data_IF_930936747506
#
_entry.id   IF_930936747506
#
_cell.length_a   1.000
_cell.length_b   1.000
_cell.length_c   1.000
_cell.angle_alpha   90.00
_cell.angle_beta   90.00
_cell.angle_gamma   90.00
#
_symmetry.space_group_name_H-M   'P 1'
#
loop_
_entity.id
_entity.type
_entity.pdbx_description
1 polymer ?
#
# COMPACT_ATOMS: atom_id res chain seq x y z
N UNK A 1 1.17 18.13 12.15
CA UNK A 1 2.44 17.93 11.98
C UNK A 1 1.92 16.30 11.21
N UNK A 2 0.42 16.16 11.24
CA UNK A 2 -0.16 14.58 10.30
C UNK A 2 0.61 14.20 8.51
N UNK A 3 0.51 16.19 8.38
CA UNK A 3 0.90 15.72 6.81
C UNK A 3 1.88 15.27 6.47
N UNK A 4 3.66 15.54 7.24
CA UNK A 4 5.05 15.07 7.71
C UNK A 4 5.05 13.71 7.63
N UNK A 5 4.09 13.26 9.05
CA UNK A 5 4.13 11.69 9.04
C UNK A 5 3.84 10.48 7.93
N UNK A 6 3.05 11.06 7.51
CA UNK A 6 2.04 10.42 6.06
C UNK A 6 3.07 10.74 4.98
N UNK A 7 3.82 11.52 4.85
CA UNK A 7 4.22 11.46 3.51
C UNK A 7 5.87 10.34 4.13
N UNK A 8 6.43 10.65 5.10
CA UNK A 8 7.06 9.77 6.08
C UNK A 8 6.61 8.45 5.52
N UNK A 9 5.53 7.87 6.07
CA UNK A 9 5.58 6.68 5.99
C UNK A 9 5.20 6.25 4.45
N UNK A 10 4.53 6.93 3.55
CA UNK A 10 4.38 6.77 2.18
C UNK A 10 6.43 6.23 1.58
N UNK A 11 7.10 6.82 1.84
CA UNK A 11 8.40 6.63 1.36
C UNK A 11 9.42 5.77 2.41
N UNK A 12 9.17 5.43 3.58
CA UNK A 12 9.25 4.31 4.87
C UNK A 12 9.43 3.41 4.32
N UNK A 13 10.48 1.84 4.21
CA UNK A 13 10.90 0.96 3.69
C UNK A 13 9.34 0.23 4.62
N UNK A 14 8.66 -1.00 3.92
CA UNK A 14 7.84 -1.63 4.13
C UNK A 14 8.63 -2.56 5.19
N UNK A 15 9.76 -3.46 5.07
CA UNK A 15 10.05 -4.02 6.09
C UNK A 15 11.60 -3.52 6.33
N UNK A 16 12.19 -4.04 7.90
CA UNK A 16 13.14 -3.85 8.28
C UNK A 16 14.93 -4.06 7.53
N UNK A 17 15.81 -3.21 7.52
CA UNK A 17 16.70 -3.33 6.79
C UNK A 17 17.71 -4.89 6.17
N UNK A 18 17.22 -5.56 7.54
CA UNK A 18 17.25 -7.40 7.46
C UNK A 18 16.54 -7.70 5.63
N UNK A 19 15.78 -7.37 5.59
CA UNK A 19 14.54 -7.69 4.03
C UNK A 19 14.69 -6.73 3.28
N UNK A 20 15.60 -7.01 2.58
CA UNK A 20 16.09 -6.22 1.28
C UNK A 20 14.72 -6.51 0.13
N UNK A 21 13.79 -6.05 0.28
CA UNK A 21 12.29 -6.08 -1.31
C UNK A 21 12.53 -4.55 -1.56
N UNK A 22 13.44 -3.99 -1.25
CA UNK A 22 13.01 -2.07 -2.04
C UNK A 22 12.10 -1.35 -1.82
N UNK A 23 10.92 -2.61 -1.10
CA UNK A 23 9.02 -2.11 -1.04
C UNK A 23 8.98 -0.68 -0.14
N UNK A 24 8.26 0.29 -0.19
CA UNK A 24 8.08 1.04 0.46
C UNK A 24 6.95 0.62 1.21
N UNK A 25 6.55 1.19 2.66
CA UNK A 25 5.03 0.65 3.32
C UNK A 25 3.90 0.77 2.31
N UNK A 26 4.06 1.84 1.52
CA UNK A 26 2.52 2.25 0.58
C UNK A 26 2.57 1.06 -0.62
N UNK A 27 3.53 0.67 -1.35
CA UNK A 27 3.97 -0.58 -2.41
C UNK A 27 3.53 -1.57 -1.90
N UNK A 28 4.00 -1.99 -0.65
CA UNK A 28 3.71 -3.37 -0.23
C UNK A 28 2.18 -3.59 0.60
N UNK A 29 1.39 -2.51 1.04
CA UNK A 29 -0.05 -2.20 1.53
C UNK A 29 -0.48 -2.74 -0.15
N UNK A 30 -0.37 -1.86 -0.72
CA UNK A 30 -0.87 -1.66 -2.29
C UNK A 30 -0.83 -2.86 -2.85
N UNK A 31 0.19 -3.80 -2.60
CA UNK A 31 0.02 -5.06 -3.46
C UNK A 31 -0.29 -6.21 -2.61
N UNK A 32 -0.99 -5.94 -1.42
CA UNK A 32 -1.36 -7.01 -0.65
C UNK A 32 -2.79 -6.88 -0.79
N UNK A 33 -3.93 -5.93 -0.95
CA UNK A 33 -5.07 -5.13 -1.10
C UNK A 33 -5.26 -5.92 -2.52
N UNK A 34 -4.13 -5.76 -3.96
CA UNK A 34 -4.28 -6.24 -4.74
C UNK A 34 -4.66 -7.64 -5.34
N UNK A 35 -3.38 -8.33 -4.34
CA UNK A 35 -3.51 -9.37 -4.28
C UNK A 35 -4.51 -10.34 -3.67
N UNK A 36 -5.56 -9.73 -2.43
CA UNK A 36 -6.59 -10.26 -1.81
C UNK A 36 -7.74 -9.76 -2.99
N UNK A 37 -7.63 -8.62 -3.74
CA UNK A 37 -8.83 -8.61 -5.14
C UNK A 37 -8.84 -9.23 -5.73
N UNK A 38 -7.74 -9.83 -6.64
CA UNK A 38 -7.20 -10.85 -7.55
C UNK A 38 -7.94 -12.29 -7.43
N UNK A 39 -7.64 -12.21 -5.63
CA UNK A 39 -7.92 -13.49 -5.34
C UNK A 39 -9.80 -13.91 -5.41
N UNK A 40 -10.24 -12.94 -5.00
CA UNK A 40 -11.30 -13.21 -4.71
C UNK A 40 -12.44 -12.90 -5.75
N UNK A 41 -12.19 -11.63 -6.68
CA UNK A 41 -12.63 -11.21 -7.63
C UNK A 41 -12.74 -11.80 -9.24
N UNK A 42 -11.81 -12.71 -9.33
CA UNK A 42 -11.73 -13.69 -10.58
C UNK A 42 -12.00 -12.75 -11.78
N UNK A 43 -10.50 -12.14 -12.23
CA UNK A 43 -10.45 -11.53 -13.68
C UNK A 43 -11.42 -9.93 -13.37
N UNK A 44 -11.34 -9.74 -12.48
CA UNK A 44 -11.73 -7.90 -12.71
C UNK A 44 -10.69 -7.48 -13.66
N UNK A 45 -11.12 -6.49 -14.54
CA UNK A 45 -10.19 -5.75 -15.10
C UNK A 45 -9.15 -5.04 -14.00
N UNK A 46 -7.40 -5.69 -14.52
CA UNK A 46 -6.47 -5.37 -13.18
C UNK A 46 -6.55 -3.75 -13.27
N UNK A 47 -6.80 -2.67 -14.03
CA UNK A 47 -6.32 -1.68 -14.29
C UNK A 47 -7.12 -0.63 -12.81
N UNK A 48 -8.33 -1.35 -12.69
CA UNK A 48 -9.37 -0.97 -11.72
C UNK A 48 -9.29 -1.48 -10.58
N UNK A 49 -8.26 -3.08 -10.71
CA UNK A 49 -7.82 -3.22 -9.25
C UNK A 49 -7.05 -2.33 -8.92
N UNK A 50 -6.01 -2.33 -9.13
CA UNK A 50 -4.65 -1.47 -9.37
C UNK A 50 -5.25 0.11 -8.53
N UNK A 51 -5.63 0.71 -9.19
CA UNK A 51 -6.25 1.86 -8.69
C UNK A 51 -6.40 2.17 -7.25
N UNK A 52 -7.92 0.56 -7.26
CA UNK A 52 -8.88 0.73 -5.65
C UNK A 52 -7.24 0.19 -4.68
N UNK A 53 -6.78 -0.65 -5.08
CA UNK A 53 -5.60 -0.70 -4.49
C UNK A 53 -4.72 0.22 -3.74
N UNK A 54 -4.44 1.54 -4.46
CA UNK A 54 -3.42 2.38 -4.34
C UNK A 54 -4.30 2.99 -2.87
N UNK A 55 -5.92 3.61 -3.39
CA UNK A 55 -6.37 4.11 -2.90
C UNK A 55 -6.66 3.65 -1.60
N UNK A 56 -6.68 2.36 -1.50
CA UNK A 56 -6.95 1.56 0.28
C UNK A 56 -5.68 1.72 0.69
N UNK A 57 -4.11 1.57 -0.06
CA UNK A 57 -2.86 1.85 0.67
C UNK A 57 -2.61 3.10 0.70
N UNK A 58 -3.69 4.56 0.46
CA UNK A 58 -3.23 5.93 1.04
C UNK A 58 -4.36 5.88 1.75
N UNK A 59 -5.33 5.10 2.08
CA UNK A 59 -6.60 5.24 3.27
C UNK A 59 -5.61 5.11 4.74
N UNK A 60 -4.91 3.69 4.53
CA UNK A 60 -4.73 2.98 5.73
C UNK A 60 -3.00 3.62 5.96
N UNK A 61 -3.10 4.30 5.14
CA UNK A 61 -1.27 5.18 5.81
C UNK A 61 -1.81 6.29 6.21
N UNK A 62 -2.93 6.72 6.14
CA UNK A 62 -3.82 8.58 6.69
C UNK A 62 -4.27 7.54 8.06
N UNK A 63 -4.71 6.26 8.32
CA UNK A 63 -5.33 6.03 9.77
C UNK A 63 -4.09 5.77 10.77
N UNK A 64 -2.87 5.02 10.11
CA UNK A 64 -1.30 5.17 10.53
C UNK A 64 -0.94 6.65 11.18
N UNK A 65 -1.21 7.28 10.34
CA UNK A 65 -0.61 8.24 10.99
C UNK A 65 -1.40 9.68 11.89
N UNK A 66 -2.44 9.02 12.21
CA UNK A 66 -3.11 9.60 13.66
C UNK A 66 -2.99 9.05 14.67
#
# INVERSE_FOLDING_TARGET
MIGKELESNRRAPAFGSKFSTGLTKREYIATQVLSSFVASNGHIDSDSAAEKAVEYAEALLRTLSK
#
